data_IF_793674662030
#
_entry.id   IF_793674662030
#
_cell.length_a   1.000
_cell.length_b   1.000
_cell.length_c   1.000
_cell.angle_alpha   90.00
_cell.angle_beta   90.00
_cell.angle_gamma   90.00
#
_symmetry.space_group_name_H-M   'P 1'
#
loop_
_entity.id
_entity.type
_entity.pdbx_description
1 polymer ?
#
# COMPACT_ATOMS: atom_id res chain seq x y z
N UNK A 1 15.93 16.12 -20.21
CA UNK A 1 14.90 16.58 -21.50
C UNK A 1 13.44 15.98 -20.94
N UNK A 2 12.74 16.84 -20.73
CA UNK A 2 11.27 16.46 -20.48
C UNK A 2 10.23 15.77 -21.35
N UNK A 3 9.69 15.14 -21.20
CA UNK A 3 8.47 14.26 -21.75
C UNK A 3 7.45 14.45 -21.37
N UNK A 4 6.13 14.72 -22.13
CA UNK A 4 4.50 15.50 -22.12
C UNK A 4 3.61 13.83 -22.58
N UNK A 5 2.76 13.92 -21.85
CA UNK A 5 1.70 12.94 -22.47
C UNK A 5 0.39 12.87 -22.00
N UNK A 6 -1.03 12.32 -22.62
CA UNK A 6 -2.36 12.75 -22.43
C UNK A 6 -3.37 11.51 -23.07
N UNK A 7 -4.72 11.65 -22.05
CA UNK A 7 -6.19 10.68 -22.24
C UNK A 7 -6.79 11.23 -22.82
N UNK A 8 -7.75 10.44 -23.89
CA UNK A 8 -8.76 10.33 -24.66
C UNK A 8 -10.07 11.55 -24.25
N UNK A 9 -10.47 12.43 -24.92
CA UNK A 9 -11.72 13.40 -24.82
C UNK A 9 -12.53 13.52 -26.17
N UNK A 10 -13.53 13.08 -26.09
CA UNK A 10 -14.68 13.67 -26.84
C UNK A 10 -15.82 13.63 -26.02
N UNK A 11 -16.38 14.92 -26.95
CA UNK A 11 -17.43 15.48 -26.94
C UNK A 11 -18.03 15.59 -28.38
N UNK A 12 -19.68 15.50 -27.76
CA UNK A 12 -21.45 15.49 -28.20
C UNK A 12 -20.99 15.65 -29.56
N UNK A 13 -22.12 14.91 -30.46
CA UNK A 13 -23.04 14.92 -31.86
C UNK A 13 -24.35 16.05 -31.09
N UNK A 14 -24.38 16.98 -32.26
CA UNK A 14 -25.60 17.03 -32.67
C UNK A 14 -25.11 17.71 -33.99
N UNK A 15 -26.15 17.00 -34.89
CA UNK A 15 -25.81 17.60 -36.61
C UNK A 15 -26.96 18.33 -36.82
N UNK A 16 -26.85 19.52 -37.51
CA UNK A 16 -27.31 20.03 -38.58
C UNK A 16 -26.24 20.76 -39.81
N UNK A 17 -25.82 20.30 -40.25
CA UNK A 17 -25.56 20.45 -41.75
C UNK A 17 -24.19 21.18 -42.03
N UNK A 18 -23.28 20.79 -42.34
CA UNK A 18 -21.89 21.05 -42.68
C UNK A 18 -21.19 21.88 -42.04
N UNK A 19 -20.23 21.43 -40.86
CA UNK A 19 -19.46 21.88 -39.92
C UNK A 19 -18.45 21.12 -39.86
N UNK A 20 -17.24 22.22 -40.48
CA UNK A 20 -15.45 21.63 -40.18
C UNK A 20 -15.13 21.43 -38.50
N UNK A 21 -16.27 20.70 -38.00
CA UNK A 21 -15.67 20.22 -36.41
C UNK A 21 -13.93 20.70 -36.02
N UNK A 22 -13.46 21.88 -35.67
CA UNK A 22 -12.43 22.08 -35.10
C UNK A 22 -11.84 21.29 -34.00
N UNK A 23 -11.41 19.76 -34.32
CA UNK A 23 -11.29 18.62 -33.09
C UNK A 23 -9.69 20.03 -31.93
N UNK A 24 -10.20 19.96 -30.61
CA UNK A 24 -9.27 20.74 -30.29
C UNK A 24 -8.14 19.63 -30.22
N UNK A 25 -6.56 20.20 -30.62
CA UNK A 25 -5.63 19.13 -30.66
C UNK A 25 -5.42 18.53 -28.83
N UNK A 26 -4.91 17.54 -28.29
CA UNK A 26 -4.20 16.83 -27.59
C UNK A 26 -3.65 18.09 -26.69
N UNK A 27 -3.91 17.86 -25.35
CA UNK A 27 -2.83 19.24 -24.88
C UNK A 27 -1.63 19.40 -24.69
N UNK A 28 -0.55 18.24 -24.98
CA UNK A 28 0.59 17.89 -25.24
C UNK A 28 1.11 18.35 -26.63
N UNK A 29 0.41 19.09 -27.45
CA UNK A 29 0.60 19.42 -28.73
C UNK A 29 0.17 20.97 -28.64
N UNK A 30 1.28 21.37 -29.66
CA UNK A 30 0.70 23.18 -30.01
C UNK A 30 0.23 22.60 -31.61
N UNK A 31 0.21 21.84 -32.26
CA UNK A 31 -0.54 21.48 -33.66
C UNK A 31 -1.31 19.98 -33.37
N UNK A 32 -2.16 19.11 -34.22
CA UNK A 32 -2.53 18.26 -34.62
C UNK A 32 -3.52 18.31 -35.84
N UNK A 33 -3.42 16.44 -36.04
CA UNK A 33 -3.97 16.85 -37.64
C UNK A 33 -5.72 15.79 -36.88
N UNK A 34 -5.97 15.64 -35.57
CA UNK A 34 -6.66 15.21 -34.67
C UNK A 34 -6.63 14.84 -33.50
N UNK A 35 -7.85 14.50 -32.76
CA UNK A 35 -7.67 14.91 -31.34
C UNK A 35 -7.00 13.81 -30.46
N UNK A 36 -6.76 12.68 -30.95
CA UNK A 36 -5.65 11.72 -30.27
C UNK A 36 -4.11 12.14 -30.29
N UNK A 37 -3.72 11.87 -29.24
CA UNK A 37 -1.89 11.76 -28.82
C UNK A 37 -0.87 11.46 -29.89
N UNK A 38 -1.39 10.72 -30.68
CA UNK A 38 -0.73 10.27 -31.73
C UNK A 38 -0.45 10.98 -33.49
N UNK A 39 -1.72 12.15 -33.10
CA UNK A 39 -2.11 12.93 -34.10
C UNK A 39 -1.18 14.28 -33.80
N UNK A 40 -0.24 14.48 -33.16
CA UNK A 40 0.19 15.64 -33.09
C UNK A 40 1.33 16.18 -34.11
N UNK A 41 1.28 17.23 -34.13
CA UNK A 41 2.24 17.85 -35.75
C UNK A 41 3.16 18.54 -35.19
N UNK A 42 3.01 19.86 -33.79
CA UNK A 42 4.10 19.97 -33.52
C UNK A 42 3.95 20.52 -31.87
N UNK A 43 5.03 20.10 -31.23
CA UNK A 43 5.51 20.75 -29.75
C UNK A 43 5.54 22.23 -29.16
N UNK A 44 4.99 22.39 -27.86
CA UNK A 44 5.62 23.74 -27.59
C UNK A 44 7.32 23.32 -27.36
N UNK A 45 7.61 25.17 -27.85
CA UNK A 45 9.48 25.11 -27.38
C UNK A 45 9.79 24.63 -26.66
N UNK A 46 11.02 23.81 -26.52
CA UNK A 46 11.83 22.97 -25.60
C UNK A 46 11.16 21.73 -24.53
N UNK A 47 9.97 21.35 -25.41
CA UNK A 47 9.84 19.72 -25.00
C UNK A 47 9.35 18.80 -26.05
N UNK A 48 10.04 17.56 -26.16
CA UNK A 48 9.50 16.58 -26.32
C UNK A 48 7.92 15.66 -25.98
N UNK A 49 7.24 16.31 -27.15
CA UNK A 49 5.93 15.12 -26.69
C UNK A 49 5.66 14.16 -27.51
N UNK A 50 5.09 13.11 -26.76
CA UNK A 50 5.48 11.79 -26.91
C UNK A 50 3.76 11.14 -27.29
N UNK A 51 3.60 10.07 -27.64
CA UNK A 51 2.48 9.40 -27.71
C UNK A 51 2.12 8.46 -26.35
N UNK A 52 3.34 8.28 -26.16
CA UNK A 52 3.40 6.82 -25.25
C UNK A 52 4.46 7.01 -24.51
N UNK A 53 5.15 7.23 -23.13
CA UNK A 53 6.63 7.35 -22.62
C UNK A 53 7.17 6.23 -23.17
N UNK A 54 8.75 6.67 -23.42
CA UNK A 54 9.58 6.09 -23.75
C UNK A 54 10.05 5.13 -22.58
N UNK A 55 10.44 3.66 -22.84
CA UNK A 55 11.26 3.29 -21.92
C UNK A 55 11.85 3.78 -20.87
N UNK A 56 11.68 3.48 -19.43
CA UNK A 56 12.30 3.86 -18.18
C UNK A 56 12.13 4.93 -17.97
N UNK A 57 10.30 5.51 -18.37
CA UNK A 57 9.61 6.26 -17.86
C UNK A 57 8.72 5.42 -17.61
N UNK A 58 7.31 6.35 -16.66
CA UNK A 58 5.98 6.20 -16.60
C UNK A 58 5.07 7.46 -17.01
N UNK A 59 3.87 7.36 -17.20
CA UNK A 59 3.14 8.20 -17.11
C UNK A 59 2.78 8.78 -16.50
N UNK A 60 3.05 10.10 -15.39
CA UNK A 60 2.56 10.88 -14.32
C UNK A 60 1.85 11.62 -14.79
N UNK A 61 0.21 11.66 -14.38
CA UNK A 61 -0.89 12.17 -14.30
C UNK A 61 -0.65 13.92 -13.40
N UNK A 62 0.53 13.70 -12.48
CA UNK A 62 0.35 15.03 -11.32
C UNK A 62 1.15 15.57 -12.32
N UNK A 63 2.04 15.17 -12.69
CA UNK A 63 3.29 16.27 -13.82
C UNK A 63 2.96 16.50 -15.19
N UNK A 64 1.86 15.40 -15.35
CA UNK A 64 1.52 15.62 -16.96
C UNK A 64 2.61 15.05 -17.83
N UNK A 65 3.58 14.62 -17.12
CA UNK A 65 5.10 14.22 -18.53
C UNK A 65 5.38 13.11 -17.56
N UNK A 66 6.87 12.33 -18.56
CA UNK A 66 7.07 11.07 -18.43
C UNK A 66 8.06 11.08 -16.97
N UNK A 67 7.96 10.65 -15.91
CA UNK A 67 8.84 11.24 -14.70
C UNK A 67 9.71 9.69 -15.06
N UNK A 68 10.68 9.47 -14.84
CA UNK A 68 11.90 8.80 -14.58
C UNK A 68 11.46 7.65 -13.62
N UNK A 69 11.67 6.39 -13.86
CA UNK A 69 11.41 5.00 -13.31
C UNK A 69 12.76 4.81 -12.44
N UNK A 70 12.33 4.52 -10.92
CA UNK A 70 14.04 3.90 -10.40
C UNK A 70 14.93 3.60 -11.15
N UNK A 71 16.23 3.91 -10.60
CA UNK A 71 17.11 3.29 -11.36
C UNK A 71 17.34 1.49 -11.83
N UNK A 72 17.04 1.14 -10.93
CA UNK A 72 16.52 -0.74 -11.45
C UNK A 72 15.59 -0.99 -12.04
N UNK A 73 14.94 0.31 -12.76
CA UNK A 73 13.61 -0.46 -13.30
C UNK A 73 14.18 0.44 -15.00
N UNK A 74 13.80 -0.59 -15.77
CA UNK A 74 13.66 -0.50 -17.14
C UNK A 74 12.24 0.13 -17.92
N UNK A 75 11.26 -0.88 -16.89
CA UNK A 75 9.74 -0.27 -16.87
C UNK A 75 8.97 -0.16 -15.53
N UNK A 76 8.32 0.92 -15.27
CA UNK A 76 7.50 1.29 -13.92
C UNK A 76 6.33 1.13 -14.62
N UNK A 77 5.26 1.48 -13.38
CA UNK A 77 4.16 1.98 -13.36
C UNK A 77 3.80 3.57 -12.40
N UNK A 78 4.82 3.17 -11.90
CA UNK A 78 5.24 4.74 -10.84
C UNK A 78 6.91 5.13 -10.29
N UNK A 79 7.11 6.31 -9.88
CA UNK A 79 8.66 6.46 -9.56
C UNK A 79 9.27 5.87 -8.59
N UNK A 80 8.71 4.86 -8.05
CA UNK A 80 9.62 4.20 -6.48
C UNK A 80 10.26 3.30 -6.93
N UNK A 81 10.67 2.66 -5.87
CA UNK A 81 11.82 1.44 -6.20
C UNK A 81 11.25 -0.03 -6.58
N UNK A 82 9.81 0.30 -5.96
CA UNK A 82 8.43 -0.83 -5.85
C UNK A 82 7.23 -1.28 -6.70
N UNK A 83 7.98 -0.03 -8.07
CA UNK A 83 7.05 0.16 -8.55
C UNK A 83 7.02 -0.68 -10.19
N UNK A 84 8.61 -0.99 -9.98
CA UNK A 84 9.10 -1.78 -11.07
C UNK A 84 8.15 -2.76 -12.13
N UNK A 85 8.25 -2.89 -12.85
CA UNK A 85 7.02 -3.86 -13.85
C UNK A 85 8.25 -4.26 -14.59
N UNK A 86 9.64 -4.13 -15.14
CA UNK A 86 10.66 -4.64 -15.93
C UNK A 86 11.91 -4.45 -14.98
N UNK A 87 13.28 -5.23 -14.73
CA UNK A 87 14.32 -4.86 -14.16
C UNK A 87 15.23 -4.39 -15.39
N UNK A 88 15.80 -3.48 -15.00
CA UNK A 88 17.00 -2.68 -15.93
C UNK A 88 18.25 -3.72 -15.92
N UNK A 89 18.28 -4.67 -15.25
CA UNK A 89 19.57 -5.84 -15.67
C UNK A 89 18.50 -7.15 -15.81
N UNK A 90 19.21 -7.76 -16.86
CA UNK A 90 18.42 -9.20 -16.81
C UNK A 90 19.02 -10.45 -16.20
N UNK A 91 19.58 -9.91 -15.48
CA UNK A 91 20.31 -10.72 -14.50
C UNK A 91 19.44 -10.49 -13.12
N UNK A 92 18.57 -9.23 -12.79
CA UNK A 92 18.34 -9.33 -11.33
C UNK A 92 16.39 -9.45 -11.63
N UNK A 93 16.30 -10.49 -10.48
CA UNK A 93 14.52 -11.26 -10.63
C UNK A 93 13.61 -9.68 -9.75
N UNK A 94 12.25 -9.49 -10.06
CA UNK A 94 11.24 -9.08 -9.49
C UNK A 94 10.88 -9.82 -8.58
N UNK A 95 10.91 -8.88 -7.70
CA UNK A 95 9.65 -9.41 -6.06
C UNK A 95 8.90 -8.45 -5.82
N UNK A 96 7.45 -8.32 -5.43
CA UNK A 96 6.92 -7.51 -4.76
C UNK A 96 7.23 -6.16 -5.34
N UNK A 97 7.09 -5.58 -6.69
CA UNK A 97 7.49 -4.74 -7.41
C UNK A 97 9.13 -4.32 -7.82
N UNK A 98 10.03 -4.94 -6.67
CA UNK A 98 11.56 -3.93 -6.76
C UNK A 98 12.20 -5.13 -7.33
N UNK A 99 13.39 -4.47 -8.02
CA UNK A 99 14.82 -5.58 -8.35
C UNK A 99 15.67 -6.17 -7.31
N UNK A 100 15.83 -7.35 -7.21
CA UNK A 100 16.97 -7.32 -6.58
C UNK A 100 17.86 -8.54 -7.22
N UNK A 101 18.95 -8.63 -6.98
CA UNK A 101 19.99 -9.90 -7.49
C UNK A 101 19.55 -10.72 -7.19
N UNK A 102 19.10 -11.99 -6.61
CA UNK A 102 18.41 -12.84 -6.32
C UNK A 102 16.76 -12.90 -5.40
N UNK A 103 16.10 -13.95 -5.63
CA UNK A 103 14.96 -14.72 -4.83
C UNK A 103 15.29 -14.40 -3.23
N UNK A 104 14.64 -13.23 -2.85
CA UNK A 104 14.44 -13.58 -0.88
C UNK A 104 14.19 -14.86 -0.48
N UNK A 105 14.76 -15.16 1.06
CA UNK A 105 14.36 -16.28 1.56
C UNK A 105 12.57 -16.52 1.38
N UNK A 106 12.07 -17.90 1.75
CA UNK A 106 10.86 -18.05 1.20
C UNK A 106 9.95 -17.50 0.64
N UNK A 107 10.60 -17.59 -0.80
CA UNK A 107 10.12 -17.49 -2.21
C UNK A 107 11.25 -17.75 -3.15
N UNK A 108 10.48 -18.79 -4.25
CA UNK A 108 10.71 -19.35 -5.52
C UNK A 108 11.05 -18.44 -6.87
N UNK A 109 11.48 -18.72 -7.61
CA UNK A 109 11.71 -17.99 -9.24
C UNK A 109 10.66 -18.91 -10.16
N UNK A 110 9.81 -18.47 -10.53
CA UNK A 110 8.97 -18.75 -11.31
C UNK A 110 9.29 -18.49 -12.68
N UNK A 111 9.18 -19.46 -13.63
CA UNK A 111 9.81 -19.00 -14.88
C UNK A 111 8.93 -18.77 -15.56
N UNK A 112 7.35 -19.07 -15.28
CA UNK A 112 6.45 -18.59 -16.24
C UNK A 112 6.98 -16.82 -16.27
N UNK A 113 6.44 -16.50 -15.22
CA UNK A 113 5.98 -14.96 -14.81
C UNK A 113 7.61 -14.14 -15.02
N UNK A 114 8.18 -14.95 -14.68
CA UNK A 114 10.29 -14.23 -14.50
C UNK A 114 9.84 -13.74 -13.36
N UNK A 115 9.59 -13.98 -12.32
CA UNK A 115 9.62 -13.24 -10.96
C UNK A 115 9.35 -13.97 -9.80
N UNK A 116 9.81 -13.56 -8.78
CA UNK A 116 9.46 -14.34 -7.29
C UNK A 116 8.42 -14.25 -6.78
N UNK A 117 8.01 -15.42 -6.11
CA UNK A 117 6.60 -15.83 -5.62
C UNK A 117 6.90 -16.55 -4.16
N UNK A 118 5.83 -15.95 -3.50
CA UNK A 118 6.36 -16.23 -2.23
C UNK A 118 6.18 -18.01 -2.04
N UNK A 119 6.72 -18.28 -1.23
CA UNK A 119 6.10 -19.73 -0.99
C UNK A 119 5.16 -20.38 -0.11
N UNK A 120 4.35 -21.71 -0.23
CA UNK A 120 3.48 -21.69 0.75
C UNK A 120 3.79 -21.26 2.02
N UNK A 121 2.81 -21.06 3.22
CA UNK A 121 3.39 -20.23 4.67
C UNK A 121 3.77 -21.36 4.95
N UNK A 122 3.72 -22.40 4.72
CA UNK A 122 4.45 -24.05 6.06
C UNK A 122 5.41 -24.04 5.63
N UNK A 123 6.39 -23.28 4.44
CA UNK A 123 7.72 -24.13 3.89
C UNK A 123 8.44 -23.00 4.14
N UNK A 124 9.38 -23.82 4.23
CA UNK A 124 10.92 -22.35 4.54
C UNK A 124 11.68 -22.28 2.96
N UNK A 125 11.38 -23.66 1.89
CA UNK A 125 11.46 -23.45 0.71
C UNK A 125 10.78 -24.27 0.15
N UNK A 126 10.74 -23.67 -1.72
CA UNK A 126 9.63 -24.63 -2.56
C UNK A 126 10.25 -24.12 -3.76
N UNK A 127 9.59 -25.06 -4.47
CA UNK A 127 9.60 -25.05 -5.83
C UNK A 127 8.48 -24.36 -7.21
N UNK A 128 7.45 -23.91 -6.21
CA UNK A 128 6.53 -23.61 -6.95
C UNK A 128 5.33 -23.21 -5.37
N UNK A 129 4.29 -22.94 -5.95
CA UNK A 129 2.83 -22.44 -5.01
C UNK A 129 2.18 -23.05 -4.59
N UNK A 130 2.30 -24.32 -5.16
CA UNK A 130 1.56 -25.43 -4.31
C UNK A 130 2.38 -26.02 -2.80
N UNK A 131 1.20 -26.20 -1.96
CA UNK A 131 1.63 -26.84 -0.70
C UNK A 131 2.27 -28.27 -0.51
N UNK A 132 2.04 -29.34 -2.12
CA UNK A 132 2.56 -30.02 -2.41
C UNK A 132 4.70 -29.80 -2.50
N UNK A 133 4.52 -28.35 -3.13
CA UNK A 133 5.78 -28.30 -4.13
C UNK A 133 6.95 -27.53 -2.83
N UNK A 134 6.56 -28.02 -1.54
CA UNK A 134 7.72 -27.58 -0.73
C UNK A 134 9.05 -28.39 -0.80
N UNK A 135 10.04 -27.86 -0.97
CA UNK A 135 11.35 -28.66 -0.86
C UNK A 135 11.51 -28.14 0.73
N UNK A 136 11.78 -27.42 1.59
CA UNK A 136 11.54 -27.58 2.95
C UNK A 136 10.70 -27.06 3.95
N UNK A 137 10.83 -27.47 5.29
CA UNK A 137 9.68 -27.32 5.68
C UNK A 137 9.87 -25.88 6.74
N UNK A 138 8.95 -24.96 6.77
CA UNK A 138 9.01 -24.31 8.19
C UNK A 138 9.69 -25.10 9.53
N UNK A 139 10.00 -24.09 10.62
CA UNK A 139 10.58 -24.60 11.49
C UNK A 139 9.89 -25.05 12.15
N UNK A 140 10.18 -26.78 13.04
CA UNK A 140 8.96 -27.65 13.38
C UNK A 140 7.97 -28.39 12.60
N UNK A 141 7.95 -28.11 11.43
CA UNK A 141 7.18 -29.31 10.48
C UNK A 141 8.14 -30.24 9.96
N UNK A 142 7.37 -31.17 9.38
CA UNK A 142 7.84 -32.28 8.80
C UNK A 142 7.18 -32.20 7.32
N UNK A 143 7.74 -32.99 6.11
CA UNK A 143 6.34 -33.10 5.10
C UNK A 143 5.93 -34.89 5.51
N UNK A 144 4.92 -34.82 5.12
CA UNK A 144 4.11 -35.67 5.48
C UNK A 144 4.36 -36.79 3.90
N UNK A 145 4.07 -37.90 3.58
CA UNK A 145 4.12 -38.51 2.60
C UNK A 145 3.43 -37.89 1.21
N UNK A 146 2.84 -37.28 1.63
CA UNK A 146 2.41 -36.12 0.16
C UNK A 146 2.94 -35.04 -0.26
N UNK A 147 4.01 -34.91 0.25
CA UNK A 147 4.77 -33.79 0.00
C UNK A 147 4.08 -32.35 0.88
N UNK A 148 3.13 -32.39 1.94
CA UNK A 148 2.96 -31.43 2.88
C UNK A 148 3.88 -30.95 4.12
N UNK A 149 4.04 -29.54 4.07
CA UNK A 149 4.60 -29.45 5.70
C UNK A 149 3.56 -29.30 6.30
N UNK A 150 3.54 -30.35 7.25
CA UNK A 150 2.52 -30.34 8.47
C UNK A 150 3.29 -30.14 9.88
N UNK A 151 2.72 -29.83 10.72
CA UNK A 151 3.31 -30.14 12.11
C UNK A 151 3.63 -31.57 12.92
N UNK A 152 5.00 -31.40 12.86
CA UNK A 152 5.24 -32.87 13.28
C UNK A 152 4.80 -32.93 14.59
N UNK A 153 3.74 -33.32 15.74
CA UNK A 153 3.92 -33.52 16.76
C UNK A 153 3.51 -35.14 17.02
N UNK A 154 3.78 -35.85 17.92
CA UNK A 154 3.11 -36.91 18.84
C UNK A 154 2.15 -36.84 19.16
N UNK A 155 2.12 -35.45 19.53
CA UNK A 155 0.37 -35.15 20.03
C UNK A 155 -0.05 -34.63 19.06
N UNK A 156 -1.66 -34.62 19.25
CA UNK A 156 -2.91 -34.12 18.48
C UNK A 156 -2.84 -32.52 17.69
N UNK A 157 -3.20 -32.48 16.54
CA UNK A 157 -2.90 -31.08 15.90
C UNK A 157 -3.00 -29.79 17.00
N UNK A 158 -4.12 -29.67 18.21
CA UNK A 158 -4.42 -28.97 19.64
C UNK A 158 -3.63 -29.31 20.34
N UNK A 159 -2.38 -29.74 20.58
CA UNK A 159 -1.58 -29.70 21.29
C UNK A 159 -0.06 -29.80 21.39
N UNK A 160 0.78 -29.21 21.85
CA UNK A 160 2.42 -29.38 21.74
C UNK A 160 3.09 -30.09 22.94
N UNK A 161 4.42 -30.49 22.35
CA UNK A 161 4.79 -31.17 23.60
C UNK A 161 5.65 -30.43 24.16
N UNK A 162 5.78 -30.49 25.45
CA UNK A 162 6.30 -29.71 26.60
C UNK A 162 7.82 -30.01 26.82
N UNK A 163 8.50 -29.10 27.52
CA UNK A 163 9.77 -29.54 27.90
C UNK A 163 10.37 -31.21 28.48
N UNK A 164 9.44 -31.32 29.42
CA UNK A 164 8.82 -32.88 29.61
C UNK A 164 8.83 -33.96 28.75
N UNK A 165 8.27 -33.54 27.42
CA UNK A 165 7.93 -34.70 26.70
C UNK A 165 6.73 -35.35 26.72
N UNK A 166 5.80 -34.25 27.26
CA UNK A 166 4.20 -34.31 27.28
C UNK A 166 3.61 -33.45 27.04
N UNK A 167 2.36 -34.08 25.81
CA UNK A 167 1.59 -32.79 25.42
C UNK A 167 0.49 -32.49 26.31
N UNK A 168 0.50 -31.00 26.14
CA UNK A 168 -0.37 -29.91 26.62
C UNK A 168 -0.98 -29.32 25.30
N UNK A 169 -2.79 -28.92 25.95
CA UNK A 169 -2.97 -28.31 25.03
C UNK A 169 -3.00 -26.97 24.57
N UNK A 170 -2.83 -26.39 23.48
CA UNK A 170 -2.77 -25.70 22.91
C UNK A 170 -4.00 -24.15 23.21
N UNK A 171 -3.43 -22.72 23.31
CA UNK A 171 -4.73 -21.87 23.67
C UNK A 171 -5.92 -22.28 22.99
N UNK A 172 -7.32 -22.02 23.39
CA UNK A 172 -8.31 -22.11 22.76
C UNK A 172 -8.58 -21.42 21.21
N UNK A 173 -7.61 -20.33 20.78
CA UNK A 173 -8.20 -20.15 19.91
C UNK A 173 -6.86 -20.54 18.57
N UNK A 174 -6.14 -21.48 19.12
CA UNK A 174 -5.04 -21.80 18.01
C UNK A 174 -5.55 -23.46 17.79
N UNK A 175 -5.61 -23.94 16.28
CA UNK A 175 -5.90 -24.86 15.87
C UNK A 175 -4.61 -25.82 16.23
N UNK A 176 -3.26 -25.10 15.82
CA UNK A 176 -1.73 -25.58 16.19
C UNK A 176 -1.57 -25.01 16.82
N UNK A 177 -0.33 -25.10 17.65
CA UNK A 177 0.63 -24.20 18.33
C UNK A 177 1.95 -24.71 18.74
N UNK A 178 3.07 -24.43 19.29
CA UNK A 178 4.68 -24.34 19.21
C UNK A 178 4.79 -24.38 21.02
N UNK A 179 3.75 -23.98 21.60
CA UNK A 179 3.80 -23.69 23.13
C UNK A 179 1.90 -22.90 23.91
N UNK A 180 2.64 -22.93 25.01
CA UNK A 180 0.84 -22.70 25.48
C UNK A 180 0.36 -21.12 25.92
N UNK A 181 1.37 -20.44 24.47
CA UNK A 181 1.24 -18.75 24.99
C UNK A 181 -0.14 -18.83 23.28
N UNK A 182 -1.06 -17.53 24.03
CA UNK A 182 -2.28 -17.02 22.51
C UNK A 182 -1.21 -16.67 21.21
N UNK A 183 0.21 -16.36 21.45
CA UNK A 183 1.02 -16.13 20.52
C UNK A 183 2.01 -17.04 20.32
N UNK A 184 1.71 -17.98 20.10
CA UNK A 184 2.70 -19.60 19.94
C UNK A 184 1.48 -20.10 19.06
N UNK A 185 0.30 -19.79 18.07
CA UNK A 185 -0.39 -20.19 17.46
C UNK A 185 0.15 -20.35 16.14
N UNK A 186 -0.14 -21.17 15.30
CA UNK A 186 0.63 -21.72 14.10
C UNK A 186 -0.83 -21.88 13.07
N UNK A 187 -1.59 -22.17 13.23
CA UNK A 187 -2.80 -22.26 12.62
C UNK A 187 -3.74 -22.09 13.48
N UNK A 188 -5.23 -21.68 13.17
CA UNK A 188 -6.30 -20.79 14.19
C UNK A 188 -7.50 -21.84 13.49
N UNK A 189 -8.16 -22.23 14.75
CA UNK A 189 -9.43 -22.62 14.66
C UNK A 189 -10.53 -21.40 14.45
N UNK A 190 -11.58 -22.21 13.46
CA UNK A 190 -12.36 -20.88 12.66
C UNK A 190 -13.23 -20.83 14.00
N UNK A 191 -13.81 -18.99 13.67
CA UNK A 191 -13.61 -18.06 12.84
C UNK A 191 -12.38 -17.41 12.62
N UNK A 192 -11.19 -17.70 13.46
CA UNK A 192 -9.69 -16.84 13.35
C UNK A 192 -8.90 -16.92 12.30
N UNK A 193 -8.47 -15.80 12.39
CA UNK A 193 -7.51 -15.58 11.44
C UNK A 193 -5.73 -15.57 12.10
N UNK A 194 -4.96 -16.20 11.14
CA UNK A 194 -3.09 -16.27 11.74
C UNK A 194 -2.41 -14.59 11.54
N UNK A 195 -2.30 -14.63 12.42
CA UNK A 195 -1.42 -12.98 12.27
C UNK A 195 -0.38 -12.97 13.17
N UNK A 196 1.05 -13.37 12.23
CA UNK A 196 2.21 -12.80 13.22
C UNK A 196 2.53 -14.07 14.71
N UNK A 197 1.44 -15.47 14.33
CA UNK A 197 1.66 -16.23 15.46
C UNK A 197 0.54 -16.23 16.24
N UNK A 198 -0.81 -15.10 15.89
CA UNK A 198 -1.55 -15.22 17.07
C UNK A 198 -2.28 -15.26 16.06
N UNK A 199 -4.57 -15.61 16.74
CA UNK A 199 -5.69 -15.93 16.25
C UNK A 199 -6.05 -14.75 16.59
N UNK A 200 -6.60 -13.91 15.37
CA UNK A 200 -7.27 -12.69 15.86
C UNK A 200 -8.41 -12.97 14.83
N UNK A 201 -9.50 -12.57 15.45
CA UNK A 201 -11.21 -12.62 14.83
C UNK A 201 -11.13 -12.18 13.25
N UNK A 202 -10.24 -10.95 13.35
CA UNK A 202 -10.34 -10.37 11.86
C UNK A 202 -9.27 -9.91 11.71
N UNK A 203 -8.78 -10.10 10.65
CA UNK A 203 -7.55 -9.54 9.94
C UNK A 203 -7.47 -7.75 10.10
N UNK A 204 -6.96 -7.11 11.01
CA UNK A 204 -6.49 -5.75 11.21
C UNK A 204 -6.29 -4.68 10.56
N UNK A 205 -6.58 -3.23 10.26
CA UNK A 205 -5.95 -2.58 9.27
C UNK A 205 -4.32 -2.31 9.17
N UNK A 206 -4.30 -2.23 7.74
CA UNK A 206 -2.85 -2.74 6.84
C UNK A 206 -2.97 -4.01 6.44
N UNK A 207 -3.85 -4.59 6.95
CA UNK A 207 -3.97 -6.46 7.05
C UNK A 207 -5.31 -6.58 5.78
N UNK A 208 -5.21 -7.75 5.06
CA UNK A 208 -6.04 -8.35 4.42
C UNK A 208 -6.52 -9.74 4.93
N UNK A 209 -7.72 -10.39 4.32
CA UNK A 209 -7.61 -11.89 4.17
C UNK A 209 -6.52 -12.29 2.85
N UNK A 210 -5.93 -12.56 3.17
CA UNK A 210 -4.52 -13.77 1.83
C UNK A 210 -5.69 -15.01 1.66
N UNK A 211 -5.59 -15.80 2.41
CA UNK A 211 -6.05 -16.99 2.26
C UNK A 211 -7.08 -17.17 2.74
N UNK A 212 -8.59 -17.86 2.65
CA UNK A 212 -9.57 -17.73 3.34
C UNK A 212 -9.74 -19.16 4.14
N UNK A 213 -9.15 -20.28 3.48
CA UNK A 213 -8.97 -21.84 3.83
C UNK A 213 -7.55 -22.04 4.63
N UNK A 214 -6.80 -21.32 4.14
CA UNK A 214 -5.76 -21.19 5.39
C UNK A 214 -5.75 -20.55 6.42
N UNK A 215 -6.85 -19.73 6.54
CA UNK A 215 -6.79 -18.40 7.42
C UNK A 215 -5.62 -17.60 7.60
N UNK A 216 -5.14 -17.03 6.98
CA UNK A 216 -3.62 -16.25 6.86
C UNK A 216 -4.32 -14.65 6.95
N UNK A 217 -3.80 -13.66 7.46
CA UNK A 217 -3.54 -12.15 7.25
C UNK A 217 -2.29 -12.01 6.40
N UNK A 218 -2.24 -11.60 5.24
CA UNK A 218 -1.32 -10.73 4.18
C UNK A 218 -1.67 -8.93 4.98
N UNK A 219 -0.31 -8.57 4.50
CA UNK A 219 -0.13 -7.34 5.11
C UNK A 219 -0.80 -6.44 3.34
N UNK A 220 -1.22 -5.47 3.41
CA UNK A 220 -1.17 -4.23 2.31
C UNK A 220 -0.16 -3.45 1.61
N UNK A 221 -0.06 -3.26 0.62
CA UNK A 221 0.95 -2.29 -0.20
C UNK A 221 1.10 -1.16 1.07
N UNK A 222 1.94 -1.00 1.54
CA UNK A 222 2.66 0.33 2.22
C UNK A 222 1.78 1.80 2.27
N UNK A 223 1.36 2.06 1.30
CA UNK A 223 0.54 3.28 0.90
C UNK A 223 -0.72 3.05 1.27
N UNK A 224 -1.23 1.79 2.17
CA UNK A 224 -2.67 1.58 1.71
C UNK A 224 -3.28 0.79 3.28
N UNK A 225 -3.76 2.05 3.99
CA UNK A 225 -4.54 1.99 5.37
C UNK A 225 -5.46 0.67 5.07
N UNK A 226 -6.39 0.45 3.97
CA UNK A 226 -7.09 -1.10 3.97
C UNK A 226 -6.91 -1.24 2.72
N UNK A 227 -6.88 -2.40 2.48
CA UNK A 227 -6.70 -2.89 1.15
C UNK A 227 -7.67 -4.54 0.88
N UNK A 228 -8.04 -5.06 -0.51
CA UNK A 228 -8.57 -6.14 -0.85
C UNK A 228 -7.38 -7.24 -1.37
N UNK A 229 -6.31 -6.62 -1.35
CA UNK A 229 -4.75 -7.26 -1.64
C UNK A 229 -3.88 -6.58 -1.76
N UNK A 230 -2.92 -7.66 -1.88
CA UNK A 230 -1.36 -6.71 -1.30
C UNK A 230 -0.80 -5.46 -2.29
N UNK A 231 -1.14 -5.74 -3.53
CA UNK A 231 -0.85 -4.76 -4.57
C UNK A 231 -1.66 -2.89 -4.50
N UNK A 232 -1.00 -2.34 -4.92
CA UNK A 232 -0.79 -0.60 -4.94
C UNK A 232 -2.15 -0.02 -4.92
N UNK A 233 -2.47 -0.74 -6.46
CA UNK A 233 -3.75 -0.78 -6.99
C UNK A 233 -5.21 -1.63 -6.50
N UNK A 234 -5.20 -2.21 -5.58
CA UNK A 234 -5.85 -3.18 -4.60
C UNK A 234 -6.15 -2.27 -3.12
N UNK A 235 -6.12 -1.07 -3.64
CA UNK A 235 -6.14 -0.08 -2.44
C UNK A 235 -7.72 0.07 -2.23
N UNK A 236 -8.12 -0.19 -0.90
CA UNK A 236 -9.37 0.46 -0.81
C UNK A 236 -8.88 1.55 0.14
N UNK A 237 -8.59 2.17 1.25
CA UNK A 237 -8.41 3.24 1.54
C UNK A 237 -6.72 3.64 1.92
N UNK A 238 -6.29 4.91 1.71
CA UNK A 238 -5.24 5.41 2.07
C UNK A 238 -4.56 5.71 3.24
N UNK A 239 -3.39 5.51 3.76
CA UNK A 239 -2.87 6.17 5.40
C UNK A 239 -2.54 7.28 4.89
N UNK A 240 -2.77 7.99 6.12
CA UNK A 240 -2.25 9.53 6.33
C UNK A 240 -1.23 9.99 5.78
N UNK A 241 -1.25 11.04 4.84
CA UNK A 241 0.06 11.57 3.72
C UNK A 241 -0.13 10.98 2.21
N UNK A 242 -1.26 10.67 2.09
CA UNK A 242 -1.76 9.88 1.34
C UNK A 242 -2.90 9.82 1.02
N UNK A 243 -3.02 10.27 -0.91
CA UNK A 243 -4.44 11.05 -1.16
C UNK A 243 -4.67 9.60 -2.25
N UNK A 244 -6.04 9.31 -2.22
CA UNK A 244 -6.53 8.38 -2.93
C UNK A 244 -6.78 9.02 -4.44
N UNK A 245 -6.36 8.43 -5.67
CA UNK A 245 -6.51 8.71 -6.88
C UNK A 245 -7.14 7.06 -7.20
N UNK A 246 -8.13 7.15 -7.81
CA UNK A 246 -8.58 5.97 -8.39
C UNK A 246 -8.39 4.67 -7.72
N UNK A 247 -7.75 3.48 -7.64
CA UNK A 247 -7.96 2.37 -6.48
C UNK A 247 -6.26 1.98 -5.97
N UNK A 248 -5.71 3.36 -6.19
CA UNK A 248 -4.11 3.79 -5.80
C UNK A 248 -4.13 4.74 -4.81
N UNK A 249 -2.89 4.96 -3.84
CA UNK A 249 -3.01 5.51 -2.75
C UNK A 249 -1.33 6.59 -3.02
N UNK A 250 -1.33 8.08 -3.53
CA UNK A 250 -0.08 8.75 -3.96
C UNK A 250 -0.09 9.60 -2.89
N UNK A 251 0.84 10.33 -2.98
CA UNK A 251 1.57 11.33 -2.25
C UNK A 251 1.27 12.87 -2.12
N UNK A 252 0.76 13.00 -3.55
CA UNK A 252 0.71 14.18 -4.14
C UNK A 252 -0.63 14.33 -5.10
N UNK A 253 -1.59 15.02 -4.84
CA UNK A 253 -3.10 14.99 -5.96
C UNK A 253 -2.34 15.80 -7.26
N UNK A 254 -2.72 14.88 -8.41
CA UNK A 254 -2.70 16.05 -9.84
C UNK A 254 -3.82 16.90 -9.38
N UNK A 255 -3.89 18.29 -9.67
CA UNK A 255 -4.92 19.25 -9.65
C UNK A 255 -5.63 19.17 -10.89
N UNK A 256 -6.38 18.41 -11.63
CA UNK A 256 -7.09 18.63 -13.31
C UNK A 256 -7.85 19.54 -13.18
N UNK A 257 -7.96 20.31 -13.90
CA UNK A 257 -8.76 21.28 -14.36
C UNK A 257 -9.47 20.59 -15.32
N UNK A 258 -10.69 19.87 -15.39
CA UNK A 258 -11.73 20.09 -16.53
C UNK A 258 -12.86 18.92 -15.60
N UNK A 259 -14.35 19.09 -16.04
CA UNK A 259 -15.10 18.77 -15.37
C UNK A 259 -15.49 16.59 -15.73
N UNK A 260 -15.36 15.86 -14.11
CA UNK A 260 -16.39 14.68 -13.84
C UNK A 260 -14.72 13.48 -13.37
N UNK A 261 -13.96 14.41 -13.24
CA UNK A 261 -12.38 13.49 -12.12
C UNK A 261 -13.17 13.22 -11.15
N UNK A 262 -13.07 11.82 -10.60
CA UNK A 262 -13.43 11.29 -9.06
C UNK A 262 -12.59 12.86 -8.38
N UNK A 263 -12.88 13.51 -7.51
CA UNK A 263 -11.56 14.38 -6.63
C UNK A 263 -10.80 13.22 -6.17
N UNK A 264 -9.41 13.77 -6.29
CA UNK A 264 -9.07 13.38 -4.80
C UNK A 264 -9.20 13.35 -3.61
N UNK A 265 -10.24 12.31 -2.97
CA UNK A 265 -10.43 12.89 -1.83
C UNK A 265 -9.48 12.18 -0.32
N UNK A 266 -8.98 13.30 0.33
CA UNK A 266 -8.59 13.52 1.29
C UNK A 266 -9.43 13.15 2.62
N UNK A 267 -8.94 11.85 3.24
CA UNK A 267 -9.52 11.16 4.33
C UNK A 267 -8.98 12.29 5.46
N UNK A 268 -9.94 13.11 5.39
CA UNK A 268 -9.54 14.32 6.52
C UNK A 268 -10.15 13.57 8.09
N UNK A 269 -9.00 12.68 8.61
CA UNK A 269 -8.88 12.50 10.24
C UNK A 269 -8.56 13.05 10.80
N UNK A 270 -8.19 14.44 11.17
CA UNK A 270 -7.66 15.20 11.93
C UNK A 270 -8.60 16.32 12.27
N UNK A 271 -9.29 16.65 13.46
CA UNK A 271 -9.99 17.80 13.66
C UNK A 271 -9.04 18.37 14.29
N UNK A 272 -8.21 19.45 13.85
CA UNK A 272 -7.53 20.32 13.76
C UNK A 272 -8.75 21.82 13.80
N UNK A 273 -8.89 22.71 15.23
CA UNK A 273 -9.89 23.81 14.98
C UNK A 273 -9.21 24.85 13.91
N UNK A 274 -9.83 25.75 13.28
CA UNK A 274 -9.95 26.42 12.69
C UNK A 274 -8.92 27.78 12.93
N UNK A 275 -7.98 27.48 13.01
CA UNK A 275 -7.09 29.28 13.25
C UNK A 275 -7.16 30.42 12.82
N UNK A 276 -8.31 31.17 13.71
CA UNK A 276 -8.69 32.55 12.92
C UNK A 276 -7.66 33.41 12.99
N UNK A 277 -7.42 33.59 11.75
CA UNK A 277 -6.20 34.74 11.69
C UNK A 277 -6.32 36.21 12.28
N UNK A 278 -5.26 36.37 13.18
CA UNK A 278 -5.27 37.79 14.14
C UNK A 278 -4.08 38.31 13.61
N UNK A 279 -4.35 39.47 12.81
CA UNK A 279 -3.09 40.54 12.10
C UNK A 279 -2.09 40.89 13.26
N UNK A 280 -1.01 40.56 12.89
CA UNK A 280 0.19 40.84 13.31
C UNK A 280 0.23 42.49 13.12
N UNK A 281 -0.05 43.32 14.10
CA UNK A 281 0.66 44.63 13.84
C UNK A 281 1.46 45.06 15.41
N UNK A 282 2.02 46.22 15.16
CA UNK A 282 3.33 46.23 16.03
C UNK A 282 3.63 46.56 16.96
N UNK A 283 4.59 46.54 17.53
CA UNK A 283 5.00 46.37 18.87
C UNK A 283 5.42 48.24 19.45
N UNK A 284 4.54 48.75 20.02
CA UNK A 284 5.16 49.49 21.24
C UNK A 284 4.83 49.33 22.47
N UNK A 285 5.80 49.25 23.58
CA UNK A 285 5.79 49.25 25.14
C UNK A 285 5.54 51.46 24.81
N UNK A 286 5.55 52.00 26.58
CA UNK A 286 5.70 51.41 28.11
C UNK A 286 4.69 52.08 28.95
N UNK A 287 4.66 51.54 29.97
CA UNK A 287 4.52 52.16 31.17
C UNK A 287 3.47 52.65 31.72
N UNK A 288 3.19 51.61 32.82
CA UNK A 288 2.76 52.39 34.12
C UNK A 288 1.60 51.70 35.30
N UNK A 289 1.86 51.35 36.45
CA UNK A 289 0.86 51.30 37.45
C UNK A 289 -0.24 50.85 37.73
N UNK A 290 -1.17 49.90 39.01
CA UNK A 290 -0.61 50.27 40.19
C UNK A 290 -1.81 49.05 40.61
N UNK A 291 -1.76 48.86 42.33
CA UNK A 291 -2.03 47.79 43.21
C UNK A 291 -3.47 47.30 43.36
N UNK A 292 -3.57 46.79 44.39
CA UNK A 292 -4.80 46.14 45.30
C UNK A 292 -5.81 44.99 44.48
N UNK A 293 -6.42 44.15 45.34
CA UNK A 293 -6.46 44.20 46.63
C UNK A 293 -7.17 42.42 47.16
N UNK A 294 -6.63 42.13 47.93
CA UNK A 294 -7.17 40.82 48.81
C UNK A 294 -8.34 41.30 49.84
N UNK A 295 -9.22 40.27 49.55
CA UNK A 295 -10.58 39.42 50.41
C UNK A 295 -11.25 39.11 49.70
N UNK A 296 -11.57 37.58 50.40
CA UNK A 296 -12.08 37.32 51.75
C UNK A 296 -12.40 35.43 51.73
N UNK A 297 -11.66 35.10 51.96
CA UNK A 297 -12.08 33.66 53.11
C UNK A 297 -13.86 33.36 53.13
N UNK A 298 -13.81 32.34 53.13
CA UNK A 298 -14.62 31.43 53.68
C UNK A 298 -14.34 29.99 53.96
N UNK A 299 -14.20 29.52 55.42
CA UNK A 299 -13.52 28.38 56.39
C UNK A 299 -14.48 27.20 56.00
N UNK A 300 -13.65 26.00 56.10
CA UNK A 300 -13.98 25.05 56.17
C UNK A 300 -13.79 24.36 58.00
N UNK A 301 -14.60 23.88 58.23
CA UNK A 301 -14.35 23.28 60.21
C UNK A 301 -13.12 22.66 60.60
N UNK A 302 -12.73 22.55 61.59
CA UNK A 302 -11.50 22.10 61.83
C UNK A 302 -12.32 20.18 62.50
N UNK A 303 -10.88 19.28 62.43
CA UNK A 303 -11.00 18.45 63.74
C UNK A 303 -9.90 17.62 63.46
N UNK A 304 -9.26 17.41 64.30
CA UNK A 304 -9.20 16.26 65.34
C UNK A 304 -8.12 17.00 66.68
N UNK A 305 -7.72 17.19 67.64
CA UNK A 305 -6.95 16.53 69.05
C UNK A 305 -6.89 15.06 68.54
N UNK A 306 -5.13 15.06 68.59
CA UNK A 306 -4.41 15.31 70.17
C UNK A 306 -3.13 15.29 69.74
#
# INVERSE_FOLDING_TARGET
MSFLFFKKTLPIFFSSTAQYKRETCHPSCKTCLGGGKENCTTCPPGKQCVGDCPDGYFESMSQQECVRCHDDCALCDGPDIDDCTLCQSDKNVRYSGECLSECPSQTYYDETSKECKDCPSSCLTCSGSEPTSCVTCAEGRQKDATGHCVWYSECSPSSYKDQNGKCQQCHKHCHGCNGPGKDHCLSCNSPHFLLHNTCVPQCPEGYYVKDQDERLCGRCHFSCKTCTGHHSVECVTCKPGFFKQGETCVETCSEGSGKKTKPCSQISGVVSHPLIKKHHEVSRYPLSLSQSLCRGVAACPVQTMH
#
